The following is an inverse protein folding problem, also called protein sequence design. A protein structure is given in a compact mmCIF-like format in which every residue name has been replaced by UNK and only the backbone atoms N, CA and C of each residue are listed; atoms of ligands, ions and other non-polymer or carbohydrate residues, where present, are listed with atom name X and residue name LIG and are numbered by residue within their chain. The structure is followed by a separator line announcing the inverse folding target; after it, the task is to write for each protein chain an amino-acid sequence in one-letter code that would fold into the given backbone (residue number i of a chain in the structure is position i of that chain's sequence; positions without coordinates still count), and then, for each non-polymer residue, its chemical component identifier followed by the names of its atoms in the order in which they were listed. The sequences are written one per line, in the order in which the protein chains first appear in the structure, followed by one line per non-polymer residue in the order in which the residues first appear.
data_IF_440195585514
#
_entry.id   IF_440195585514
#
_cell.length_a   1.000
_cell.length_b   1.000
_cell.length_c   1.000
_cell.angle_alpha   90.00
_cell.angle_beta   90.00
_cell.angle_gamma   90.00
#
_symmetry.space_group_name_H-M   'P 1'
#
loop_
_entity.id
_entity.type
_entity.pdbx_description
1 polymer ?
#
# COMPACT_ATOMS: atom_id res chain seq x y z
N UNK A 1 -8.15 13.24 13.43
CA UNK A 1 -7.44 12.86 11.98
C UNK A 1 -7.90 11.42 11.34
N UNK A 2 -8.58 11.55 10.18
CA UNK A 2 -9.55 10.44 9.28
C UNK A 2 -8.76 9.01 9.68
N UNK A 3 -9.29 8.44 10.41
CA UNK A 3 -8.84 6.87 10.83
C UNK A 3 -9.23 6.18 9.67
N UNK A 4 -9.86 6.12 8.15
CA UNK A 4 -10.35 5.83 7.30
C UNK A 4 -9.05 5.44 6.20
N UNK A 5 -9.62 4.46 5.72
CA UNK A 5 -8.50 4.17 4.47
C UNK A 5 -9.88 4.08 3.45
N UNK A 6 -9.49 4.72 1.93
CA UNK A 6 -10.03 4.33 1.09
C UNK A 6 -9.33 3.44 -0.10
N UNK A 7 -10.08 2.25 -0.41
CA UNK A 7 -9.65 0.96 -1.63
C UNK A 7 -10.62 0.77 -2.39
N UNK A 8 -10.32 0.50 -3.82
CA UNK A 8 -10.74 0.29 -4.22
C UNK A 8 -11.24 -1.08 -5.13
N UNK A 9 -10.31 -1.82 -4.77
CA UNK A 9 -10.36 -3.75 -4.82
C UNK A 9 -9.05 -4.43 -4.04
N UNK A 10 -9.53 -5.60 -3.32
CA UNK A 10 -9.12 -6.23 -2.50
C UNK A 10 -8.98 -7.66 -3.31
N UNK A 11 -8.39 -8.65 -3.67
CA UNK A 11 -7.67 -9.84 -4.38
C UNK A 11 -6.90 -10.75 -3.52
N UNK A 12 -7.42 -11.99 -3.21
CA UNK A 12 -6.69 -13.52 -2.50
C UNK A 12 -7.34 -14.51 -3.48
N UNK A 13 -6.52 -15.73 -3.49
CA UNK A 13 -4.59 -15.46 -3.51
C UNK A 13 -4.48 -14.49 -4.59
N UNK A 14 -3.82 -13.35 -4.15
CA UNK A 14 -2.32 -13.39 -5.42
C UNK A 14 -1.10 -14.01 -5.78
N UNK A 15 -1.15 -14.26 -6.69
CA UNK A 15 -0.09 -15.31 -7.37
C UNK A 15 0.77 -14.21 -8.04
N UNK A 16 1.11 -13.33 -8.18
CA UNK A 16 1.77 -11.98 -9.00
C UNK A 16 1.98 -11.37 -8.41
N UNK A 17 3.03 -10.31 -9.12
CA UNK A 17 3.30 -8.97 -7.75
C UNK A 17 3.72 -9.13 -6.40
N UNK A 18 4.63 -10.67 -6.25
CA UNK A 18 5.13 -11.06 -5.22
C UNK A 18 5.84 -11.74 -5.14
N UNK A 19 6.23 -12.91 -4.26
CA UNK A 19 6.50 -13.97 -3.72
C UNK A 19 5.66 -14.53 -3.40
N UNK A 20 4.96 -15.98 -3.24
CA UNK A 20 3.74 -17.10 -2.62
C UNK A 20 2.73 -16.29 -2.79
N UNK A 21 1.86 -17.04 -1.84
CA UNK A 21 0.69 -16.45 -1.78
C UNK A 21 -0.19 -15.24 -1.51
N UNK A 22 -0.14 -14.26 -2.00
CA UNK A 22 -0.18 -12.79 -1.25
C UNK A 22 -1.91 -12.32 -1.37
N UNK A 23 -2.16 -11.46 -0.48
CA UNK A 23 -3.31 -10.31 -0.19
C UNK A 23 -3.01 -8.97 -1.09
N UNK A 24 -3.91 -8.62 -2.56
CA UNK A 24 -3.41 -7.98 -2.81
C UNK A 24 -4.45 -6.45 -2.87
N UNK A 25 -3.94 -5.70 -1.83
CA UNK A 25 -4.70 -4.17 -1.92
C UNK A 25 -4.56 -2.86 -2.75
N UNK A 26 -5.32 -2.63 -3.37
CA UNK A 26 -5.66 -1.40 -4.36
C UNK A 26 -6.19 0.07 -4.15
N UNK A 27 -5.45 0.53 -3.23
CA UNK A 27 -5.84 1.94 -3.04
C UNK A 27 -6.36 3.20 -3.89
N UNK A 28 -7.58 3.76 -3.51
CA UNK A 28 -7.86 5.34 -4.08
C UNK A 28 -7.20 5.74 -3.83
N UNK A 29 -7.65 7.11 -5.07
CA UNK A 29 -6.42 8.22 -4.81
C UNK A 29 -5.12 8.48 -5.32
N UNK A 30 -5.22 9.01 -6.39
CA UNK A 30 -4.02 9.43 -7.48
C UNK A 30 -3.71 10.65 -7.49
N UNK A 31 -2.86 11.23 -7.09
CA UNK A 31 -2.23 12.71 -8.40
C UNK A 31 -1.25 12.86 -9.00
N UNK A 32 -1.43 12.20 -9.84
CA UNK A 32 -0.38 12.16 -11.30
C UNK A 32 -1.69 11.39 -12.21
N UNK A 33 -1.04 12.28 -13.19
CA UNK A 33 -1.73 12.14 -14.54
C UNK A 33 -0.97 11.40 -15.57
N UNK A 34 -0.12 10.54 -15.05
CA UNK A 34 0.56 9.75 -16.16
C UNK A 34 -0.19 9.51 -17.40
N UNK A 35 0.68 9.02 -18.66
CA UNK A 35 -0.05 9.07 -20.08
C UNK A 35 -0.05 7.43 -19.90
N UNK A 36 -0.74 6.62 -20.65
CA UNK A 36 -0.98 5.08 -19.97
C UNK A 36 -1.21 4.53 -18.88
N UNK A 37 -2.01 5.50 -18.16
CA UNK A 37 -2.41 4.64 -16.90
C UNK A 37 -2.96 3.86 -16.90
N UNK A 38 -2.78 2.45 -16.40
CA UNK A 38 -3.37 1.45 -16.53
C UNK A 38 -4.81 1.09 -15.25
N UNK A 39 -4.77 2.02 -14.76
CA UNK A 39 -5.99 1.92 -13.61
C UNK A 39 -6.25 3.72 -13.12
N UNK A 40 -6.85 4.51 -14.51
CA UNK A 40 -7.10 5.24 -14.71
C UNK A 40 -8.91 5.46 -13.66
N UNK A 41 -8.91 4.81 -13.14
CA UNK A 41 -10.15 4.60 -12.45
C UNK A 41 -10.09 5.00 -11.11
N UNK A 42 -8.79 4.35 -10.60
CA UNK A 42 -8.13 4.31 -9.22
C UNK A 42 -7.57 6.04 -8.53
N UNK A 43 -7.53 6.56 -9.52
CA UNK A 43 -7.44 8.40 -9.51
C UNK A 43 -8.30 9.02 -8.34
N UNK A 44 -9.72 8.98 -8.56
CA UNK A 44 -10.76 9.11 -7.82
C UNK A 44 -10.57 8.85 -6.44
N UNK A 45 -10.08 10.20 -5.08
CA UNK A 45 -10.48 9.80 -3.77
C UNK A 45 -11.84 9.10 -3.15
N UNK A 46 -13.01 9.48 -3.60
CA UNK A 46 -14.23 9.52 -3.21
C UNK A 46 -15.10 8.54 -4.26
N UNK A 47 -15.68 7.69 -3.82
CA UNK A 47 -16.72 6.65 -4.69
C UNK A 47 -16.90 5.14 -4.85
N UNK A 48 -15.46 4.65 -3.96
CA UNK A 48 -15.09 3.27 -3.76
C UNK A 48 -15.65 2.69 -2.10
N UNK A 49 -14.78 1.71 -1.75
CA UNK A 49 -14.86 1.67 -0.43
C UNK A 49 -14.58 2.37 0.58
N UNK A 50 -14.76 2.71 1.65
CA UNK A 50 -13.78 3.29 2.71
C UNK A 50 -14.29 2.32 3.99
N UNK A 51 -12.71 1.98 4.63
CA UNK A 51 -13.35 1.45 5.71
C UNK A 51 -12.01 2.21 7.18
N UNK A 52 -12.71 1.78 8.46
CA UNK A 52 -12.17 2.17 9.65
C UNK A 52 -10.72 1.17 9.29
N UNK A 53 -9.13 1.64 9.75
CA UNK A 53 -7.97 1.22 9.87
C UNK A 53 -8.33 -0.29 10.76
N UNK A 54 -8.80 -0.43 11.91
CA UNK A 54 -9.60 -0.66 12.56
C UNK A 54 -9.89 -2.36 12.59
N UNK A 55 -11.02 -1.90 11.43
CA UNK A 55 -11.76 -2.78 10.70
C UNK A 55 -11.57 -3.59 9.84
N UNK A 56 -10.35 -2.84 9.20
CA UNK A 56 -9.71 -3.47 7.47
C UNK A 56 -8.16 -4.33 7.96
N UNK A 57 -7.99 -3.98 9.30
CA UNK A 57 -6.43 -4.59 10.07
C UNK A 57 -7.18 -5.91 10.28
N UNK A 58 -8.54 -6.25 11.14
CA UNK A 58 -8.98 -7.74 11.86
C UNK A 58 -9.48 -7.98 10.80
N UNK A 59 -9.43 -7.78 9.40
CA UNK A 59 -9.98 -8.41 8.49
C UNK A 59 -8.94 -9.09 7.61
N UNK A 60 -7.69 -8.08 7.56
CA UNK A 60 -6.72 -8.73 6.69
C UNK A 60 -6.06 -9.96 7.69
N UNK A 61 -6.23 -9.70 9.05
CA UNK A 61 -5.26 -10.59 9.87
C UNK A 61 -6.26 -12.06 9.49
N UNK A 62 -7.89 -11.45 10.01
CA UNK A 62 -8.17 -13.24 9.25
C UNK A 62 -8.01 -13.75 7.98
N UNK A 63 -8.07 -13.38 7.21
CA UNK A 63 -7.64 -13.38 5.44
C UNK A 63 -6.28 -14.11 5.92
N UNK A 64 -5.46 -13.56 5.93
CA UNK A 64 -3.77 -14.14 6.20
C UNK A 64 -4.00 -15.66 6.80
N UNK A 65 -4.58 -15.05 8.42
CA UNK A 65 -4.34 -16.96 8.69
C UNK A 65 -5.25 -18.13 8.05
N UNK A 66 -6.39 -17.87 8.00
CA UNK A 66 -7.26 -18.88 7.11
C UNK A 66 -7.09 -18.98 5.90
N UNK A 67 -6.05 -17.87 4.89
CA UNK A 67 -5.79 -18.30 3.50
C UNK A 67 -4.03 -18.70 3.61
N UNK A 68 -3.50 -19.22 4.60
CA UNK A 68 -2.36 -18.93 4.46
C UNK A 68 -1.41 -18.14 3.78
N UNK A 69 -1.83 -16.99 4.20
CA UNK A 69 -1.04 -15.57 3.12
C UNK A 69 0.42 -15.79 3.68
N UNK A 70 1.47 -15.39 2.40
CA UNK A 70 2.81 -15.15 2.69
C UNK A 70 2.92 -13.64 2.84
N UNK A 71 2.04 -12.89 2.52
CA UNK A 71 2.31 -11.36 2.53
C UNK A 71 1.13 -10.87 1.85
N UNK A 72 1.50 -9.52 1.99
CA UNK A 72 0.53 -8.47 1.50
C UNK A 72 1.66 -7.94 0.16
N UNK A 73 0.11 -7.26 -1.05
CA UNK A 73 1.04 -6.33 -1.74
C UNK A 73 -0.27 -5.52 -2.16
N UNK A 74 0.36 -4.00 -1.61
CA UNK A 74 -0.38 -2.93 -2.07
C UNK A 74 0.27 -1.74 -3.12
N UNK A 75 -0.97 -2.04 -4.31
CA UNK A 75 -0.98 -0.95 -5.10
C UNK A 75 -1.92 -0.16 -5.41
N UNK A 76 -2.66 0.28 -6.29
CA UNK A 76 -3.83 1.19 -6.50
C UNK A 76 -2.99 2.45 -7.00
N UNK A 77 -4.57 3.52 -6.77
CA UNK A 77 -3.91 5.04 -7.19
C UNK A 77 -2.58 5.19 -6.91
N UNK A 78 -2.22 5.85 -5.46
CA UNK A 78 -1.13 6.25 -5.01
C UNK A 78 -1.07 5.66 -3.15
N UNK A 79 -0.47 4.61 -3.10
CA UNK A 79 -0.57 4.35 -1.85
C UNK A 79 0.07 5.38 -0.71
N UNK A 80 1.19 6.11 -0.90
CA UNK A 80 1.79 7.01 -0.05
C UNK A 80 1.16 8.14 0.00
N UNK A 81 -0.63 8.55 -0.64
CA UNK A 81 -1.41 9.45 -0.35
C UNK A 81 -1.97 8.95 0.72
N UNK A 82 -2.01 7.84 1.24
CA UNK A 82 -2.79 7.07 2.46
C UNK A 82 -1.74 6.29 3.61
N UNK A 83 -0.43 7.03 3.36
CA UNK A 83 0.59 6.19 4.48
C UNK A 83 0.12 6.30 5.80
N UNK A 84 -0.42 7.07 6.39
CA UNK A 84 -1.01 7.46 7.90
C UNK A 84 -1.36 5.76 7.97
N UNK A 85 -2.78 5.52 7.04
CA UNK A 85 -3.83 4.74 7.77
C UNK A 85 -3.00 3.30 6.94
N UNK A 86 -2.17 3.11 6.12
CA UNK A 86 -1.41 1.77 5.63
C UNK A 86 -0.91 1.74 6.81
N UNK A 87 -0.20 2.79 7.25
CA UNK A 87 1.06 2.21 8.30
C UNK A 87 0.31 1.37 9.34
N UNK A 88 -1.02 2.37 10.35
CA UNK A 88 -1.54 1.61 11.34
C UNK A 88 -2.38 0.48 10.61
N UNK A 89 -2.92 -0.04 9.81
CA UNK A 89 -2.70 -1.26 9.59
C UNK A 89 -1.39 -2.59 9.40
N UNK A 90 -0.66 -1.81 9.01
CA UNK A 90 0.50 -2.74 8.49
C UNK A 90 1.48 -3.25 9.50
N UNK A 91 1.84 -2.49 10.87
CA UNK A 91 2.57 -2.32 11.77
C UNK A 91 2.13 -3.46 12.49
N UNK A 92 0.77 -3.23 13.31
CA UNK A 92 0.78 -4.16 13.90
C UNK A 92 0.10 -5.87 13.60
N UNK A 93 0.32 -6.35 12.09
CA UNK A 93 0.24 -7.24 11.38
C UNK A 93 1.75 -7.73 11.08
N UNK A 94 2.72 -7.08 10.92
CA UNK A 94 4.33 -7.25 10.98
C UNK A 94 4.75 -7.66 12.20
N UNK A 95 4.21 -7.28 13.56
CA UNK A 95 4.22 -7.30 15.15
C UNK A 95 3.80 -8.97 15.08
N UNK A 96 3.12 -9.11 14.63
CA UNK A 96 2.00 -10.57 14.76
C UNK A 96 2.74 -11.65 13.98
N UNK A 97 2.94 -11.35 12.62
CA UNK A 97 3.06 -12.61 11.79
C UNK A 97 4.50 -11.59 11.33
N UNK A 98 5.95 -12.35 11.89
CA UNK A 98 7.02 -11.75 11.74
C UNK A 98 7.70 -11.89 10.28
N UNK A 99 7.05 -12.99 10.12
CA UNK A 99 7.01 -13.52 8.13
C UNK A 99 6.32 -12.43 7.48
N UNK A 100 5.97 -11.85 7.53
CA UNK A 100 4.91 -11.38 6.80
C UNK A 100 5.51 -10.13 5.73
N UNK A 101 5.53 -11.12 4.57
CA UNK A 101 6.06 -10.04 3.31
C UNK A 101 5.01 -8.80 3.17
N UNK A 102 5.79 -7.73 2.78
CA UNK A 102 5.07 -6.62 2.63
C UNK A 102 6.10 -5.36 1.54
N UNK A 103 4.78 -5.61 0.20
CA UNK A 103 5.19 -5.32 -1.20
C UNK A 103 4.27 -3.68 -1.13
N UNK A 104 5.40 -2.60 -1.49
CA UNK A 104 4.18 -1.28 -1.93
C UNK A 104 4.62 -0.93 -3.12
N UNK A 105 3.70 -0.91 -4.18
CA UNK A 105 4.27 -0.57 -5.47
C UNK A 105 3.45 1.23 -5.36
N UNK A 106 4.83 1.75 -6.10
CA UNK A 106 4.77 3.55 -5.56
C UNK A 106 4.97 4.10 -6.95
N UNK A 107 4.46 5.08 -7.47
CA UNK A 107 4.86 6.07 -8.77
C UNK A 107 5.92 7.12 -8.03
N UNK A 108 6.02 7.10 -6.99
CA UNK A 108 6.68 8.56 -5.97
C UNK A 108 8.22 7.52 -5.64
N UNK A 109 9.19 8.60 -5.68
CA UNK A 109 10.68 8.31 -5.77
C UNK A 109 11.05 8.22 -4.45
N UNK A 110 12.01 7.63 -4.11
CA UNK A 110 11.86 7.31 -2.33
C UNK A 110 13.42 8.25 -2.28
N UNK A 111 13.68 9.66 -1.47
CA UNK A 111 14.25 10.23 -1.25
C UNK A 111 15.30 9.85 -0.19
N UNK A 112 16.68 9.33 -0.39
CA UNK A 112 17.17 8.85 1.18
C UNK A 112 17.82 9.53 1.74
N UNK A 113 17.67 11.47 1.26
CA UNK A 113 18.27 12.45 2.25
C UNK A 113 17.29 12.87 2.88
N UNK A 114 15.91 12.34 2.68
CA UNK A 114 15.18 13.35 3.44
C UNK A 114 14.23 12.11 4.31
N UNK A 115 14.45 10.93 4.23
CA UNK A 115 14.34 9.49 4.48
C UNK A 115 12.03 9.61 3.84
N UNK A 116 12.05 9.95 2.94
CA UNK A 116 10.95 10.00 2.52
C UNK A 116 10.46 9.83 1.25
N UNK A 117 9.22 10.20 0.99
CA UNK A 117 8.83 9.48 -0.77
C UNK A 117 8.10 11.18 -1.15
N UNK A 118 8.91 11.41 -2.27
CA UNK A 118 8.90 12.60 -2.96
C UNK A 118 7.92 12.57 -4.35
N UNK A 119 7.17 13.76 -4.86
CA UNK A 119 6.66 13.32 -6.04
C UNK A 119 7.06 13.95 -7.47
N UNK A 120 7.49 13.28 -7.95
CA UNK A 120 8.35 13.44 -9.36
C UNK A 120 7.60 14.36 -10.15
N UNK A 121 7.90 14.82 -10.91
CA UNK A 121 7.71 15.89 -12.23
C UNK A 121 8.53 15.10 -13.44
N UNK A 122 7.91 13.85 -13.51
CA UNK A 122 8.16 12.56 -15.13
C UNK A 122 9.82 12.19 -15.04
N UNK A 123 9.77 11.61 -14.52
CA UNK A 123 10.67 10.18 -15.33
C UNK A 123 10.62 8.75 -14.15
N UNK A 124 10.21 8.10 -15.16
CA UNK A 124 10.41 6.70 -14.65
C UNK A 124 11.47 5.96 -14.17
N UNK A 125 10.66 5.15 -13.00
CA UNK A 125 12.59 4.64 -12.65
C UNK A 125 11.73 3.13 -11.27
N UNK A 126 12.09 2.36 -11.47
CA UNK A 126 11.70 1.34 -10.53
C UNK A 126 12.02 1.14 -9.48
N UNK A 127 11.67 1.37 -8.03
CA UNK A 127 12.06 1.31 -6.62
C UNK A 127 11.43 0.29 -6.30
N UNK A 128 12.73 -0.50 -6.14
CA UNK A 128 12.64 -2.05 -5.19
C UNK A 128 13.66 -1.22 -4.17
N UNK A 129 12.48 -1.60 -2.71
CA UNK A 129 13.42 -1.89 -1.38
C UNK A 129 12.61 -2.61 -0.64
N UNK A 130 13.40 -3.61 0.09
CA UNK A 130 13.52 -4.84 1.00
C UNK A 130 13.50 -3.90 2.51
N UNK A 131 12.54 -4.10 3.44
CA UNK A 131 12.66 -3.76 5.13
C UNK A 131 12.59 -2.41 5.41
N UNK A 132 13.14 -1.79 4.35
CA UNK A 132 13.57 -0.47 5.31
C UNK A 132 13.19 1.02 5.45
N UNK A 133 12.07 0.95 4.80
CA UNK A 133 10.96 1.69 4.95
C UNK A 133 9.78 1.85 6.37
N UNK A 134 9.98 0.40 7.10
CA UNK A 134 9.00 0.71 7.88
C UNK A 134 9.43 1.08 9.28
N UNK A 135 11.09 0.90 9.20
CA UNK A 135 11.64 1.46 10.80
C UNK A 135 11.58 2.90 10.59
N UNK A 136 11.73 3.38 9.39
CA UNK A 136 12.45 4.82 10.03
C UNK A 136 10.97 5.78 9.66
N UNK A 137 10.87 6.71 10.53
CA UNK A 137 9.73 7.72 10.50
C UNK A 137 9.36 8.35 8.64
N UNK A 138 8.90 8.09 8.10
CA UNK A 138 8.18 8.64 6.45
C UNK A 138 7.61 10.19 7.33
N UNK A 139 8.25 11.27 7.03
CA UNK A 139 7.58 12.75 7.11
C UNK A 139 6.99 13.09 5.89
N UNK A 140 5.86 13.30 5.67
CA UNK A 140 4.96 13.83 4.59
C UNK A 140 5.32 15.36 4.77
N UNK A 141 6.01 16.14 4.37
CA UNK A 141 5.54 16.99 4.61
C UNK A 141 4.12 18.13 4.17
#
# INVERSE_FOLDING_TARGET
MSDRINICEMHFPLLVLGYGRRLGIWVSGCNKNCKGCISPEFKKKSGYFSYSTSYLQSEIERLIFENRLNGITISGGEPFLQWKQLREIILPLREKFSDLDVLVFTGFKFNRKLNGFEKENQNYGEVQSEDKIWKENIKFD
#
